data_IF_423280983997
#
_entry.id   IF_423280983997
#
_cell.length_a   1.000
_cell.length_b   1.000
_cell.length_c   1.000
_cell.angle_alpha   90.00
_cell.angle_beta   90.00
_cell.angle_gamma   90.00
#
_symmetry.space_group_name_H-M   'P 1'
#
loop_
_entity.id
_entity.type
_entity.pdbx_description
1 polymer ?
#
# COMPACT_ATOMS: atom_id res chain seq x y z
N UNK A 1 -12.14 -26.31 -1.47
CA UNK A 1 -10.64 -26.24 -1.34
C UNK A 1 -9.91 -24.91 -1.95
N UNK A 2 -10.05 -24.80 -3.57
CA UNK A 2 -9.81 -23.56 -3.84
C UNK A 2 -10.09 -22.27 -3.54
N UNK A 3 -11.16 -21.97 -3.10
CA UNK A 3 -11.64 -20.60 -2.85
C UNK A 3 -11.13 -20.48 -1.41
N UNK A 4 -10.90 -21.26 -0.29
CA UNK A 4 -10.65 -20.99 1.04
C UNK A 4 -9.10 -20.61 0.77
N UNK A 5 -8.12 -21.04 0.04
CA UNK A 5 -6.87 -20.86 0.32
C UNK A 5 -6.66 -19.52 -0.86
N UNK A 6 -7.85 -19.04 -1.54
CA UNK A 6 -7.96 -17.62 -2.41
C UNK A 6 -8.30 -16.62 -1.40
N UNK A 7 -9.21 -17.14 -0.39
CA UNK A 7 -9.87 -16.23 0.63
C UNK A 7 -8.74 -16.03 1.38
N UNK A 8 -7.97 -16.83 2.31
CA UNK A 8 -6.47 -16.97 2.86
C UNK A 8 -5.79 -16.34 2.26
N UNK A 9 -5.29 -16.16 1.14
CA UNK A 9 -4.39 -15.47 0.33
C UNK A 9 -4.21 -13.96 0.37
N UNK A 10 -5.66 -13.20 -0.07
CA UNK A 10 -6.12 -12.39 -0.38
C UNK A 10 -6.28 -11.19 1.22
N UNK A 11 -6.77 -12.48 2.11
CA UNK A 11 -6.35 -11.55 3.67
C UNK A 11 -5.05 -11.06 3.80
N UNK A 12 -4.28 -12.09 4.01
CA UNK A 12 -2.84 -12.09 3.99
C UNK A 12 -2.03 -10.55 3.25
N UNK A 13 -2.74 -10.51 2.42
CA UNK A 13 -2.24 -9.40 1.23
C UNK A 13 -3.19 -7.88 1.63
N UNK A 14 -3.90 -8.27 2.28
CA UNK A 14 -4.71 -7.46 2.38
C UNK A 14 -4.28 -6.77 3.75
N UNK A 15 -3.61 -7.15 5.14
CA UNK A 15 -3.11 -6.77 5.82
C UNK A 15 -1.52 -6.44 5.94
N UNK A 16 -1.05 -7.11 4.70
CA UNK A 16 0.51 -6.81 4.44
C UNK A 16 0.73 -5.35 3.66
N UNK A 17 -0.35 -5.07 2.56
CA UNK A 17 -0.72 -4.06 1.75
C UNK A 17 -1.19 -2.76 3.03
N UNK A 18 -1.96 -3.05 4.07
CA UNK A 18 -2.13 -2.22 5.17
C UNK A 18 -0.84 -1.84 6.17
N UNK A 19 -0.20 -2.93 6.08
CA UNK A 19 0.96 -2.30 7.42
C UNK A 19 2.05 -1.55 6.17
N UNK A 20 2.37 -2.08 5.19
CA UNK A 20 2.99 -1.42 4.15
C UNK A 20 2.51 0.22 3.56
N UNK A 21 1.30 -0.03 3.71
CA UNK A 21 0.73 1.73 3.76
C UNK A 21 0.74 2.09 4.56
N UNK A 22 1.00 1.84 6.35
CA UNK A 22 1.05 2.89 7.41
C UNK A 22 2.20 3.25 7.41
N UNK A 23 3.47 2.12 6.90
CA UNK A 23 4.83 2.53 7.15
C UNK A 23 5.46 3.79 6.07
N UNK A 24 4.17 3.93 5.01
CA UNK A 24 4.62 4.92 3.92
C UNK A 24 4.15 6.33 4.84
N UNK A 25 3.49 6.27 5.78
CA UNK A 25 3.00 7.41 5.90
C UNK A 25 3.89 8.67 6.82
N UNK A 26 4.42 9.28 5.44
CA UNK A 26 5.38 10.50 6.11
C UNK A 26 5.20 11.79 6.44
N UNK A 27 4.66 11.76 8.02
CA UNK A 27 4.47 13.17 8.56
C UNK A 27 3.25 14.43 7.83
N UNK A 28 2.57 14.14 6.96
CA UNK A 28 1.79 15.15 6.84
C UNK A 28 0.95 15.08 7.05
N UNK A 29 0.87 15.56 9.08
CA UNK A 29 -0.29 15.78 9.52
C UNK A 29 -1.20 17.08 8.96
N UNK A 30 -2.42 17.23 9.35
CA UNK A 30 -3.73 17.74 9.38
C UNK A 30 -3.04 19.13 8.98
N UNK A 31 -2.18 19.83 8.98
CA UNK A 31 -1.25 21.65 8.68
C UNK A 31 -0.97 20.84 7.00
N UNK A 32 -0.72 20.05 6.87
CA UNK A 32 -0.38 20.09 5.37
C UNK A 32 -1.56 20.04 3.95
N UNK A 33 -2.36 19.71 4.87
CA UNK A 33 -3.78 19.75 4.05
C UNK A 33 -4.64 21.02 4.06
N UNK A 34 -4.02 21.95 5.09
CA UNK A 34 -4.54 23.46 5.32
C UNK A 34 -3.61 24.80 4.84
N UNK A 35 -2.77 24.18 3.82
CA UNK A 35 -1.52 24.69 3.05
C UNK A 35 -0.65 25.45 3.74
N UNK A 36 -0.33 24.66 4.35
CA UNK A 36 0.91 24.46 5.53
C UNK A 36 2.28 25.18 4.80
N UNK A 37 2.72 26.54 5.26
CA UNK A 37 4.02 27.29 4.29
C UNK A 37 5.19 25.88 4.73
N UNK A 38 5.47 25.25 4.50
CA UNK A 38 6.73 24.65 4.61
C UNK A 38 7.17 23.65 3.49
N UNK A 39 7.88 24.45 2.38
CA UNK A 39 8.60 23.81 0.85
C UNK A 39 9.52 22.42 1.35
N UNK A 40 9.82 22.38 2.29
CA UNK A 40 10.40 20.88 2.58
C UNK A 40 10.42 19.66 1.33
N UNK A 41 10.55 20.09 -0.09
CA UNK A 41 10.52 18.95 -0.68
C UNK A 41 11.90 17.97 -0.37
N UNK A 42 11.59 17.20 0.69
CA UNK A 42 12.20 16.09 0.77
C UNK A 42 12.61 15.22 -0.49
N UNK A 43 13.51 14.98 -1.59
CA UNK A 43 13.67 14.57 -2.42
C UNK A 43 13.47 13.35 -1.78
N UNK A 44 12.59 12.04 -2.09
CA UNK A 44 12.40 10.80 -1.67
C UNK A 44 13.73 10.16 -2.24
N UNK A 45 14.92 9.79 -0.87
CA UNK A 45 15.99 8.92 -1.24
C UNK A 45 15.59 7.73 -0.76
N UNK A 46 16.36 6.72 -1.49
CA UNK A 46 16.61 5.41 -0.43
C UNK A 46 15.53 4.72 -0.68
N UNK A 47 15.22 4.53 0.54
CA UNK A 47 14.02 3.60 1.46
C UNK A 47 12.83 3.68 0.80
N UNK A 48 12.16 5.24 0.88
CA UNK A 48 10.95 5.16 0.63
C UNK A 48 10.47 5.04 -0.93
N UNK A 49 11.76 5.23 -1.64
CA UNK A 49 11.87 4.93 -2.94
C UNK A 49 10.83 3.27 -3.37
N UNK A 50 11.76 2.50 -2.89
CA UNK A 50 11.62 1.47 -2.68
C UNK A 50 10.15 0.98 -2.21
N UNK A 51 10.39 0.85 -1.29
CA UNK A 51 8.55 1.22 -0.12
C UNK A 51 7.59 1.53 -0.86
N UNK A 52 7.76 2.58 -1.55
CA UNK A 52 6.83 2.75 -3.09
C UNK A 52 6.50 2.04 -3.76
N UNK A 53 7.73 1.80 -4.29
CA UNK A 53 7.50 0.83 -5.80
C UNK A 53 6.81 -0.53 -5.35
N UNK A 54 7.68 -1.02 -4.04
CA UNK A 54 6.94 -2.33 -3.25
C UNK A 54 5.66 -2.44 -3.10
N UNK A 55 4.52 -1.04 -2.57
CA UNK A 55 3.33 -1.15 -2.37
C UNK A 55 3.03 -1.06 -3.66
N UNK A 56 3.18 -0.73 -4.91
CA UNK A 56 2.49 -0.90 -6.09
C UNK A 56 2.27 -2.57 -6.74
N UNK A 57 3.42 -3.13 -6.75
CA UNK A 57 3.33 -4.10 -6.91
C UNK A 57 2.66 -4.75 -5.94
N UNK A 58 2.54 -4.90 -4.41
CA UNK A 58 1.92 -5.63 -3.52
C UNK A 58 0.08 -4.96 -4.00
N UNK A 59 -0.30 -3.50 -4.46
CA UNK A 59 -1.47 -3.41 -4.75
C UNK A 59 -1.45 -4.26 -5.76
N UNK A 60 -1.00 -3.85 -6.89
CA UNK A 60 -1.10 -4.70 -8.40
C UNK A 60 -1.84 -5.99 -7.65
N UNK A 61 -1.21 -7.19 -7.20
CA UNK A 61 -1.03 -8.22 -6.68
C UNK A 61 -2.38 -8.76 -5.87
N UNK A 62 -2.87 -7.94 -4.91
CA UNK A 62 -3.90 -7.59 -4.26
C UNK A 62 -5.32 -7.50 -5.25
N UNK A 63 -5.28 -6.79 -5.98
CA UNK A 63 -6.50 -6.56 -7.16
C UNK A 63 -6.71 -7.63 -8.27
N UNK A 64 -5.48 -8.42 -8.67
CA UNK A 64 -5.41 -9.68 -9.42
C UNK A 64 -5.75 -10.77 -8.67
N UNK A 65 -5.52 -10.83 -7.00
CA UNK A 65 -6.15 -12.11 -6.43
C UNK A 65 -7.62 -11.83 -6.02
N UNK A 66 -7.60 -10.74 -6.01
CA UNK A 66 -9.37 -10.25 -5.41
C UNK A 66 -10.41 -10.33 -6.80
N UNK A 67 -10.02 -9.98 -8.04
CA UNK A 67 -10.63 -10.28 -9.27
C UNK A 67 -11.10 -11.96 -9.44
N UNK A 68 -9.90 -12.49 -9.17
CA UNK A 68 -9.29 -13.71 -9.52
C UNK A 68 -10.60 -14.75 -8.11
N UNK A 69 -10.90 -14.27 -7.17
CA UNK A 69 -11.49 -14.63 -6.33
C UNK A 69 -13.24 -14.34 -6.47
N UNK A 70 -13.50 -13.26 -7.37
CA UNK A 70 -14.38 -13.40 -7.35
C UNK A 70 -14.89 -14.04 -8.20
N UNK A 71 -14.11 -14.18 -9.63
CA UNK A 71 -14.58 -15.12 -10.43
C UNK A 71 -14.78 -16.38 -10.68
N UNK A 72 -13.88 -17.09 -9.25
CA UNK A 72 -13.93 -18.11 -9.21
C UNK A 72 -14.62 -19.14 -8.18
#
# INVERSE_FOLDING_TARGET
MLKQILQVAQLILAVLLIVVVLLQQKGTGLGSAFGGSGTIHTTRRGIDKVLYRLTIVIACLFFLLAILNLVF
#
